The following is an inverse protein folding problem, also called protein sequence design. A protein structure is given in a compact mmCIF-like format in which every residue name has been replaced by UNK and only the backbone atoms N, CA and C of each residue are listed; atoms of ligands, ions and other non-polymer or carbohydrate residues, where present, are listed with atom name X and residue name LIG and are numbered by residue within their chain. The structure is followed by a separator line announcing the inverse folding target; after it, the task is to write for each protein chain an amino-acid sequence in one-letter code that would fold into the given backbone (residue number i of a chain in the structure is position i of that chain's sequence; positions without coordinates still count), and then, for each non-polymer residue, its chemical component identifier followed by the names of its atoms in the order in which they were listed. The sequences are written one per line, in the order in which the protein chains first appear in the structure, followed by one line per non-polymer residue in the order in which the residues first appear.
data_IF_286384799942
#
_entry.id   IF_286384799942
#
_cell.length_a   1.000
_cell.length_b   1.000
_cell.length_c   1.000
_cell.angle_alpha   90.00
_cell.angle_beta   90.00
_cell.angle_gamma   90.00
#
_symmetry.space_group_name_H-M   'P 1'
#
loop_
_entity.id
_entity.type
_entity.pdbx_description
1 polymer ?
#
# COMPACT_ATOMS: atom_id res chain seq x y z
N UNK A 1 0.10 1.61 -29.26
CA UNK A 1 0.90 2.21 -29.30
C UNK A 1 0.32 3.87 -28.72
N UNK A 2 -0.77 3.99 -28.70
CA UNK A 2 -1.48 5.77 -28.04
C UNK A 2 -1.07 5.76 -26.26
N UNK A 3 -1.57 4.28 -26.23
CA UNK A 3 -1.40 4.26 -24.44
C UNK A 3 0.06 4.01 -24.10
N UNK A 4 1.09 3.79 -24.86
CA UNK A 4 2.18 4.39 -24.48
C UNK A 4 3.11 5.36 -24.38
N UNK A 5 2.73 6.17 -25.43
CA UNK A 5 2.54 7.75 -25.42
C UNK A 5 2.04 8.58 -24.58
N UNK A 6 0.82 8.08 -24.01
CA UNK A 6 0.62 8.97 -23.36
C UNK A 6 1.31 8.59 -21.25
N UNK A 7 1.48 7.10 -21.39
CA UNK A 7 1.94 6.56 -20.14
C UNK A 7 2.93 7.36 -20.50
N UNK A 8 3.94 7.46 -21.51
CA UNK A 8 5.57 7.89 -21.20
C UNK A 8 5.45 9.65 -21.30
N UNK A 9 4.65 10.14 -21.79
CA UNK A 9 3.89 11.59 -21.36
C UNK A 9 3.93 11.88 -20.21
N UNK A 10 2.90 11.10 -19.48
CA UNK A 10 3.30 10.84 -17.94
C UNK A 10 4.28 10.51 -16.98
N UNK A 11 5.01 9.90 -17.77
CA UNK A 11 6.27 9.52 -16.43
C UNK A 11 7.35 10.49 -16.66
N UNK A 12 7.67 11.41 -18.21
CA UNK A 12 8.70 12.06 -18.42
C UNK A 12 8.00 13.12 -17.46
N UNK A 13 6.81 14.15 -17.15
CA UNK A 13 6.72 15.33 -16.15
C UNK A 13 6.19 14.72 -14.87
N UNK A 14 6.91 13.40 -14.58
CA UNK A 14 7.09 13.31 -13.33
C UNK A 14 5.41 13.11 -12.48
N UNK A 15 4.68 12.79 -13.11
CA UNK A 15 3.23 12.24 -12.60
C UNK A 15 3.27 10.52 -13.15
N UNK A 16 4.07 9.80 -11.97
CA UNK A 16 4.15 8.67 -12.44
C UNK A 16 2.45 7.55 -11.48
N UNK A 17 2.25 8.37 -10.89
CA UNK A 17 0.82 7.98 -10.36
C UNK A 17 -0.36 7.82 -11.99
N UNK A 18 -0.33 8.60 -12.53
CA UNK A 18 -1.07 8.56 -13.32
C UNK A 18 -0.46 7.55 -14.78
N UNK A 19 0.76 7.41 -15.13
CA UNK A 19 1.05 6.70 -15.81
C UNK A 19 1.23 5.43 -15.42
N UNK A 20 0.81 5.06 -14.12
CA UNK A 20 0.40 3.68 -13.56
C UNK A 20 -1.10 3.47 -13.87
N UNK A 21 -1.43 4.43 -13.14
CA UNK A 21 -3.50 4.21 -13.79
C UNK A 21 -3.59 3.91 -14.88
N UNK A 22 -2.61 4.40 -15.95
CA UNK A 22 -3.24 4.58 -17.59
C UNK A 22 -2.71 2.82 -17.55
N UNK A 23 -1.79 2.44 -17.24
CA UNK A 23 -1.45 1.03 -17.69
C UNK A 23 -2.41 -0.16 -16.68
N UNK A 24 -3.07 -0.21 -15.55
CA UNK A 24 -4.27 -0.82 -15.10
C UNK A 24 -5.65 -0.89 -16.04
N UNK A 25 -5.88 0.84 -16.23
CA UNK A 25 -6.98 0.96 -17.46
C UNK A 25 -6.86 0.24 -18.72
N UNK A 26 -5.26 0.33 -19.42
CA UNK A 26 -4.99 -0.76 -20.41
C UNK A 26 -5.11 -2.20 -20.09
N UNK A 27 -4.24 -2.81 -18.75
CA UNK A 27 -4.67 -4.58 -18.82
C UNK A 27 -6.07 -4.51 -18.21
N UNK A 28 -7.19 -3.71 -17.95
CA UNK A 28 -8.44 -4.08 -18.05
C UNK A 28 -9.26 -4.23 -19.14
N UNK A 29 -9.00 -2.81 -20.39
CA UNK A 29 -9.38 -3.40 -21.88
C UNK A 29 -8.97 -4.31 -22.73
N UNK A 30 -7.77 -4.78 -22.58
CA UNK A 30 -6.92 -6.07 -22.92
C UNK A 30 -7.87 -7.08 -22.39
N UNK A 31 -7.85 -7.24 -21.30
CA UNK A 31 -8.81 -8.90 -20.47
C UNK A 31 -10.37 -8.84 -20.71
N UNK A 32 -10.47 -7.94 -20.58
CA UNK A 32 -12.30 -7.91 -21.19
C UNK A 32 -12.54 -7.77 -22.24
N UNK A 33 -11.73 -7.17 -23.06
CA UNK A 33 -12.54 -6.72 -24.78
C UNK A 33 -11.89 -8.14 -25.77
N UNK A 34 -10.39 -8.32 -25.36
CA UNK A 34 -9.60 -9.11 -26.37
C UNK A 34 -8.89 -10.37 -26.03
N UNK A 35 -9.02 -10.03 -24.94
CA UNK A 35 -8.22 -11.49 -24.42
C UNK A 35 -6.81 -11.65 -24.57
N UNK A 36 -5.83 -10.80 -24.94
CA UNK A 36 -4.83 -10.27 -25.38
C UNK A 36 -4.22 -9.62 -24.14
N UNK A 37 -2.84 -9.65 -23.93
CA UNK A 37 -1.59 -9.20 -23.04
C UNK A 37 -1.14 -8.04 -23.58
N UNK A 38 -1.08 -6.49 -22.96
CA UNK A 38 -0.51 -5.43 -23.16
C UNK A 38 1.22 -5.82 -23.95
N UNK A 39 1.68 -4.91 -25.12
CA UNK A 39 2.46 -5.04 -25.69
C UNK A 39 3.89 -5.08 -24.48
N UNK A 40 4.87 -5.67 -24.81
CA UNK A 40 5.97 -5.84 -23.83
C UNK A 40 6.64 -4.01 -23.42
N UNK A 41 6.91 -3.49 -24.71
CA UNK A 41 7.28 -1.71 -24.98
C UNK A 41 6.08 -1.26 -23.36
N UNK A 42 5.18 -1.68 -23.55
CA UNK A 42 4.21 -1.19 -22.02
C UNK A 42 4.52 -1.60 -20.84
N UNK A 43 4.87 -3.10 -21.22
CA UNK A 43 5.03 -3.64 -19.54
C UNK A 43 6.33 -3.01 -18.91
N UNK A 44 7.10 -2.85 -20.09
CA UNK A 44 8.90 -2.31 -19.74
C UNK A 44 8.52 -1.10 -19.34
N UNK A 45 7.94 -0.06 -19.90
CA UNK A 45 7.80 1.55 -19.25
C UNK A 45 6.72 1.44 -18.34
N UNK A 46 6.22 0.46 -18.03
CA UNK A 46 5.52 0.47 -16.57
C UNK A 46 6.21 -0.27 -15.49
N UNK A 47 7.08 -0.84 -15.94
CA UNK A 47 8.03 -1.41 -14.14
C UNK A 47 9.34 0.00 -14.51
N UNK A 48 9.68 0.07 -15.19
CA UNK A 48 10.07 1.75 -15.55
C UNK A 48 9.40 2.81 -14.60
N UNK A 49 8.29 3.18 -14.81
CA UNK A 49 8.06 4.19 -14.17
C UNK A 49 7.57 3.77 -12.87
N UNK A 50 7.28 2.97 -12.34
CA UNK A 50 7.42 1.82 -10.94
C UNK A 50 8.35 1.98 -10.49
N UNK A 51 9.79 1.57 -11.04
CA UNK A 51 10.99 1.26 -10.60
C UNK A 51 11.38 3.05 -10.02
N UNK A 52 11.45 4.15 -11.29
CA UNK A 52 11.60 5.56 -10.99
C UNK A 52 10.87 5.82 -9.77
N UNK A 53 9.41 5.55 -9.86
CA UNK A 53 8.65 6.22 -8.40
C UNK A 53 9.51 5.39 -6.83
N UNK A 54 10.03 4.56 -7.05
CA UNK A 54 10.72 3.43 -5.85
C UNK A 54 12.09 4.47 -5.78
N UNK A 55 12.47 4.34 -6.99
CA UNK A 55 14.31 5.04 -6.79
C UNK A 55 14.02 6.56 -5.80
N UNK A 56 13.30 7.56 -6.26
CA UNK A 56 12.66 8.97 -6.16
C UNK A 56 12.32 8.52 -4.48
N UNK A 57 11.76 7.66 -3.72
CA UNK A 57 11.87 7.10 -2.45
C UNK A 57 12.87 6.87 -1.67
N UNK A 58 13.80 6.08 -2.52
CA UNK A 58 15.15 5.50 -1.80
C UNK A 58 16.48 6.45 -1.93
N UNK A 59 16.48 7.14 -3.23
CA UNK A 59 17.67 8.25 -3.21
C UNK A 59 17.09 9.78 -2.32
N UNK A 60 17.67 9.38 -1.47
CA UNK A 60 16.86 11.12 -0.77
C UNK A 60 17.28 12.43 -1.40
N UNK A 61 16.32 12.42 -2.48
CA UNK A 61 15.90 14.16 -2.90
C UNK A 61 14.98 14.26 -1.73
N UNK A 62 14.98 15.16 -1.62
CA UNK A 62 14.22 16.28 -0.25
C UNK A 62 14.10 17.29 -1.53
N UNK A 63 12.96 16.60 -2.51
CA UNK A 63 12.09 18.07 -2.89
C UNK A 63 11.06 18.44 -1.87
N UNK A 64 11.71 19.21 -0.97
CA UNK A 64 11.23 19.89 0.20
C UNK A 64 9.94 20.37 -0.33
N UNK A 65 9.01 19.81 -0.87
CA UNK A 65 7.66 20.86 -1.23
C UNK A 65 7.39 21.06 0.11
N UNK A 66 7.32 22.07 0.77
CA UNK A 66 6.78 22.29 2.43
C UNK A 66 5.07 22.28 2.62
N UNK A 67 5.09 20.85 3.32
CA UNK A 67 4.16 20.63 3.83
C UNK A 67 3.13 21.96 4.19
N UNK A 68 2.81 22.67 3.66
CA UNK A 68 2.26 23.60 4.60
C UNK A 68 0.49 23.05 5.46
N UNK A 69 0.70 24.13 6.33
CA UNK A 69 -0.53 23.64 7.22
C UNK A 69 -0.26 22.39 8.35
N UNK A 70 -1.48 21.68 8.74
CA UNK A 70 -1.85 21.03 9.27
C UNK A 70 -0.90 20.64 10.20
N UNK A 71 -0.16 21.27 11.27
CA UNK A 71 0.51 21.12 12.35
C UNK A 71 -0.02 20.06 13.35
N UNK A 72 -1.37 20.25 13.78
CA UNK A 72 -1.93 19.15 14.59
C UNK A 72 -2.19 18.14 13.85
N UNK A 73 -2.48 17.40 12.92
CA UNK A 73 -2.68 16.41 12.31
C UNK A 73 -1.34 15.57 11.93
N UNK A 74 -0.35 16.25 11.89
CA UNK A 74 1.44 15.80 11.72
C UNK A 74 1.77 15.83 12.85
N UNK A 75 1.48 16.34 14.24
CA UNK A 75 1.48 15.92 15.31
C UNK A 75 1.04 14.68 15.60
N UNK A 76 -0.22 14.42 15.73
CA UNK A 76 -0.83 13.17 15.81
C UNK A 76 -0.39 12.01 15.10
N UNK A 77 0.21 12.11 13.89
CA UNK A 77 0.26 11.26 12.96
C UNK A 77 2.12 10.35 13.37
N UNK A 78 2.25 11.66 13.84
CA UNK A 78 4.12 11.83 14.82
C UNK A 78 4.05 10.72 16.42
N UNK A 79 3.04 10.88 16.90
CA UNK A 79 2.48 10.40 18.37
C UNK A 79 2.15 8.66 18.01
N UNK A 80 1.23 8.90 16.95
CA UNK A 80 0.96 7.21 16.42
C UNK A 80 2.11 6.31 15.65
N UNK A 81 3.41 7.08 15.37
CA UNK A 81 4.37 6.19 14.69
C UNK A 81 5.26 5.97 15.93
N UNK A 82 5.02 6.70 17.49
CA UNK A 82 5.59 6.49 18.49
C UNK A 82 5.14 5.41 19.39
N UNK A 83 4.20 4.26 18.63
CA UNK A 83 3.75 3.19 19.39
C UNK A 83 4.07 2.11 20.43
N UNK A 84 4.14 2.14 21.52
CA UNK A 84 4.52 0.72 21.97
C UNK A 84 4.18 -0.19 22.47
N UNK A 85 5.01 -1.52 22.85
CA UNK A 85 4.54 -2.88 23.34
C UNK A 85 2.91 -2.56 24.58
N UNK A 86 2.01 -2.76 23.97
CA UNK A 86 0.89 -2.50 25.29
C UNK A 86 0.13 -1.94 24.36
N UNK A 87 0.09 -1.09 23.90
CA UNK A 87 -0.96 -0.06 23.52
C UNK A 87 -1.70 -0.80 21.87
N UNK A 88 -3.07 -0.44 21.88
CA UNK A 88 -4.08 -0.90 20.96
C UNK A 88 -4.10 -0.89 20.11
N UNK A 89 -4.03 0.69 19.62
CA UNK A 89 -4.21 1.44 18.34
C UNK A 89 -2.60 1.11 17.83
N UNK A 90 -3.59 0.09 16.61
CA UNK A 90 -2.04 -0.08 15.33
C UNK A 90 -2.93 0.10 14.23
N UNK A 91 -4.05 1.20 13.75
CA UNK A 91 -4.15 1.09 12.63
C UNK A 91 -4.91 2.84 12.69
N UNK A 92 -4.24 3.66 12.01
CA UNK A 92 -4.23 5.16 11.78
C UNK A 92 -5.80 5.29 10.47
N UNK A 93 -6.63 5.43 10.35
CA UNK A 93 -7.48 6.07 9.27
C UNK A 93 -7.49 7.46 8.85
N UNK A 94 -7.42 8.01 8.16
CA UNK A 94 -7.29 9.23 7.23
C UNK A 94 -8.34 9.59 6.64
N UNK A 95 -9.28 10.07 6.67
CA UNK A 95 -10.17 10.51 6.00
C UNK A 95 -10.63 11.84 5.64
N UNK A 96 -11.56 11.82 4.45
CA UNK A 96 -11.40 13.42 3.85
C UNK A 96 -11.87 13.53 2.55
N UNK A 97 -12.49 14.79 2.09
CA UNK A 97 -13.20 15.11 0.82
C UNK A 97 -11.84 14.79 -0.45
N UNK A 98 -12.40 14.25 -1.81
CA UNK A 98 -11.57 14.21 -2.98
C UNK A 98 -10.71 15.58 -3.27
N UNK A 99 -9.42 15.39 -3.22
CA UNK A 99 -8.54 16.62 -3.63
C UNK A 99 -7.98 17.66 -2.08
N UNK A 100 -8.81 16.91 -1.18
CA UNK A 100 -8.16 17.70 0.22
C UNK A 100 -6.39 16.86 1.08
N UNK A 101 -5.77 16.26 0.15
CA UNK A 101 -4.57 16.28 0.43
C UNK A 101 -4.34 14.71 1.15
N UNK A 102 -5.30 14.20 1.19
CA UNK A 102 -5.10 12.68 1.87
C UNK A 102 -3.90 11.92 1.74
N UNK A 103 -3.42 11.60 -0.05
CA UNK A 103 -2.53 10.86 -0.17
C UNK A 103 -0.60 11.72 -0.21
N UNK A 104 -1.12 13.39 -0.32
CA UNK A 104 0.47 13.92 0.70
C UNK A 104 0.38 13.65 2.05
N UNK A 105 -0.79 14.02 2.44
CA UNK A 105 -0.38 13.82 3.88
C UNK A 105 0.20 12.36 4.29
N UNK A 106 -0.06 11.33 3.52
CA UNK A 106 0.05 9.98 3.79
C UNK A 106 1.36 9.96 3.56
N UNK A 107 2.18 9.76 2.56
CA UNK A 107 3.53 10.22 2.34
C UNK A 107 3.97 11.20 3.41
N UNK A 108 3.54 12.74 3.69
CA UNK A 108 4.39 12.91 4.37
C UNK A 108 4.72 11.75 6.25
N UNK A 109 3.58 11.60 6.11
CA UNK A 109 3.24 9.95 7.65
C UNK A 109 4.73 9.10 7.13
N UNK A 110 4.67 8.61 5.80
CA UNK A 110 5.46 7.54 5.59
C UNK A 110 6.74 8.21 5.38
N UNK A 111 7.22 9.18 5.22
CA UNK A 111 8.37 10.26 5.30
C UNK A 111 9.32 10.31 6.81
N UNK A 112 8.29 10.26 8.17
CA UNK A 112 7.91 10.37 9.26
C UNK A 112 8.56 9.09 9.83
N UNK A 113 7.85 8.15 9.01
CA UNK A 113 8.40 6.60 9.58
C UNK A 113 9.40 6.24 9.11
N UNK A 114 9.77 6.43 7.78
CA UNK A 114 11.42 6.73 7.39
C UNK A 114 12.53 7.45 8.77
N UNK A 115 12.02 8.37 8.82
CA UNK A 115 12.91 8.63 9.40
C UNK A 115 13.17 8.67 10.93
N UNK A 116 12.46 7.78 11.30
CA UNK A 116 12.48 6.77 13.10
C UNK A 116 12.88 5.92 12.47
N UNK A 117 13.46 4.92 11.44
CA UNK A 117 13.78 3.75 11.04
C UNK A 117 13.24 2.89 10.55
N UNK A 118 11.77 3.21 10.30
CA UNK A 118 10.97 2.04 10.24
C UNK A 118 10.47 1.99 8.54
N UNK A 119 10.33 0.75 8.35
CA UNK A 119 10.20 0.08 6.84
C UNK A 119 9.04 0.47 6.64
N UNK A 120 9.14 1.45 5.26
CA UNK A 120 7.20 1.24 4.96
C UNK A 120 6.98 0.62 3.60
N UNK A 121 5.87 0.21 3.94
CA UNK A 121 5.52 -0.39 2.47
C UNK A 121 3.84 0.69 1.82
N UNK A 122 3.82 0.39 0.43
CA UNK A 122 3.17 1.39 0.39
C UNK A 122 2.33 0.47 -0.49
N UNK A 123 1.10 0.79 -0.69
CA UNK A 123 0.49 -0.13 -1.95
C UNK A 123 -1.31 1.24 -2.15
N UNK A 124 -1.52 1.68 -3.38
CA UNK A 124 -2.28 2.13 -3.92
C UNK A 124 -3.83 1.05 -4.19
N UNK A 125 -5.08 1.58 -3.93
CA UNK A 125 -6.36 0.96 -3.93
C UNK A 125 -6.35 1.59 -4.94
N UNK A 126 -7.27 0.70 -6.34
CA UNK A 126 -7.72 1.45 -7.25
C UNK A 126 -9.17 0.85 -7.65
N UNK A 127 -10.16 1.68 -8.18
CA UNK A 127 -11.48 0.98 -8.31
C UNK A 127 -11.83 0.34 -9.52
N UNK A 128 -10.61 0.43 -10.19
CA UNK A 128 -10.62 -1.32 -11.78
C UNK A 128 -10.16 -2.40 -10.49
N UNK A 129 -9.25 -1.95 -9.66
CA UNK A 129 -8.65 -3.26 -8.73
C UNK A 129 -9.66 -4.09 -7.96
N UNK A 130 -10.66 -3.43 -7.86
CA UNK A 130 -11.37 -3.83 -6.39
C UNK A 130 -12.28 -5.38 -6.57
N UNK A 131 -12.41 -5.52 -8.14
CA UNK A 131 -12.59 -6.54 -8.51
C UNK A 131 -11.50 -8.21 -8.51
N UNK A 132 -10.02 -7.71 -8.43
CA UNK A 132 -8.41 -8.53 -9.03
C UNK A 132 -8.40 -8.96 -7.14
N UNK A 133 -8.42 -10.07 -7.05
CA UNK A 133 -8.02 -10.93 -5.63
C UNK A 133 -6.60 -10.32 -5.06
N UNK A 134 -6.96 -9.46 -3.85
CA UNK A 134 -5.47 -9.18 -3.21
C UNK A 134 -4.91 -8.41 -3.52
N UNK A 135 -5.17 -7.40 -4.45
CA UNK A 135 -4.55 -6.51 -5.52
C UNK A 135 -3.47 -5.37 -4.95
N UNK A 136 -3.86 -4.73 -3.61
CA UNK A 136 -3.17 -4.09 -3.00
C UNK A 136 -2.09 -4.79 -2.30
N UNK A 137 -2.19 -6.02 -1.88
CA UNK A 137 -0.89 -7.00 -1.38
C UNK A 137 0.06 -7.40 -2.13
N UNK A 138 -0.14 -7.29 -3.69
CA UNK A 138 0.42 -7.78 -4.64
C UNK A 138 1.80 -6.44 -4.45
N UNK A 139 1.51 -5.40 -4.59
CA UNK A 139 1.82 -4.46 -4.29
C UNK A 139 2.88 -4.22 -3.23
N UNK A 140 2.31 -4.38 -1.86
CA UNK A 140 3.46 -4.86 -0.49
C UNK A 140 4.25 -5.73 -0.88
N UNK A 141 3.93 -7.21 -1.43
CA UNK A 141 4.61 -8.35 -1.17
C UNK A 141 5.88 -8.09 -2.50
N UNK A 142 5.52 -7.51 -3.69
CA UNK A 142 6.56 -6.79 -4.19
C UNK A 142 7.99 -5.75 -3.60
N UNK A 143 7.43 -4.53 -2.71
CA UNK A 143 7.69 -4.06 -1.82
C UNK A 143 8.77 -4.87 -1.01
N UNK A 144 8.57 -5.65 -0.23
CA UNK A 144 9.28 -6.72 0.73
C UNK A 144 10.50 -7.60 -0.19
N UNK A 145 10.21 -8.03 -1.04
CA UNK A 145 11.02 -8.54 -1.98
C UNK A 145 12.07 -7.43 -2.12
N UNK A 146 11.75 -6.29 -3.13
CA UNK A 146 12.37 -4.98 -2.97
C UNK A 146 14.01 -4.99 -2.15
N UNK A 147 13.18 -4.45 -0.47
CA UNK A 147 13.85 -4.35 0.16
C UNK A 147 14.49 -5.86 0.68
N UNK A 148 14.18 -6.75 0.67
CA UNK A 148 15.31 -7.89 1.00
C UNK A 148 16.49 -7.94 -0.14
N UNK A 149 16.35 -7.33 -1.53
CA UNK A 149 17.10 -7.75 -2.66
C UNK A 149 18.23 -6.37 -2.26
N UNK A 150 17.67 -5.35 -2.03
CA UNK A 150 18.18 -4.15 -2.21
C UNK A 150 19.11 -3.84 -0.64
N UNK A 151 18.74 -5.08 0.04
CA UNK A 151 19.69 -4.88 1.45
C UNK A 151 19.01 -4.12 2.16
N UNK A 152 17.92 -3.74 2.43
CA UNK A 152 17.66 -2.92 3.52
C UNK A 152 16.43 -4.06 4.61
N UNK A 153 15.81 -4.69 3.93
CA UNK A 153 15.55 -5.91 4.63
C UNK A 153 15.92 -7.56 4.95
N UNK A 154 17.73 -6.80 5.12
CA UNK A 154 18.46 -8.03 5.02
C UNK A 154 18.61 -9.49 6.05
N UNK A 155 18.46 -10.12 5.56
CA UNK A 155 18.09 -11.60 6.21
C UNK A 155 16.80 -11.85 6.94
N UNK A 156 15.61 -10.50 7.08
CA UNK A 156 14.39 -10.69 7.50
C UNK A 156 13.84 -12.18 7.34
N UNK A 157 14.39 -12.66 6.17
CA UNK A 157 13.53 -13.90 5.88
C UNK A 157 14.18 -15.28 5.97
N UNK A 158 14.15 -16.28 5.92
CA UNK A 158 14.79 -17.50 5.23
C UNK A 158 14.46 -17.90 3.98
N UNK A 159 16.03 -18.75 3.27
CA UNK A 159 15.18 -19.35 1.63
C UNK A 159 14.13 -19.92 1.91
N UNK A 160 13.63 -20.41 2.64
CA UNK A 160 11.88 -21.37 2.54
C UNK A 160 10.68 -20.11 2.74
N UNK A 161 11.11 -19.13 3.25
CA UNK A 161 9.81 -18.06 3.55
C UNK A 161 10.13 -17.28 2.59
N UNK A 162 11.53 -16.55 1.90
CA UNK A 162 11.67 -16.21 0.48
C UNK A 162 10.68 -16.80 -0.73
N UNK A 163 11.25 -18.20 -1.01
CA UNK A 163 9.95 -19.14 -1.79
C UNK A 163 8.96 -18.87 -1.64
N UNK A 164 8.47 -19.22 -0.70
CA UNK A 164 6.89 -18.35 0.11
C UNK A 164 6.20 -17.17 -0.79
N UNK A 165 7.41 -16.28 -0.54
CA UNK A 165 6.50 -14.67 -0.81
C UNK A 165 6.84 -14.83 -2.24
N UNK A 166 7.63 -15.21 -3.02
CA UNK A 166 7.89 -15.67 -4.70
C UNK A 166 6.59 -16.41 -5.21
N UNK A 167 6.11 -17.63 -4.45
CA UNK A 167 4.73 -17.91 -4.60
C UNK A 167 3.42 -17.37 -4.87
N UNK A 168 3.44 -16.45 -3.56
CA UNK A 168 2.61 -15.76 -3.50
C UNK A 168 2.55 -14.05 -4.54
N UNK A 169 3.70 -14.04 -4.81
CA UNK A 169 3.95 -13.14 -5.99
C UNK A 169 3.85 -13.81 -7.56
N UNK A 170 3.98 -14.94 -7.46
CA UNK A 170 4.07 -15.57 -8.71
C UNK A 170 2.15 -15.96 -9.57
N UNK A 171 1.45 -15.65 -8.37
CA UNK A 171 -0.20 -16.03 -7.98
C UNK A 171 -1.27 -14.95 -9.19
N UNK A 172 -0.40 -13.81 -9.54
CA UNK A 172 -1.01 -13.39 -9.58
C UNK A 172 -1.37 -12.97 -11.78
N UNK A 173 -0.62 -14.11 -12.05
CA UNK A 173 -0.63 -13.99 -13.73
C UNK A 173 -0.37 -15.38 -13.89
N UNK A 174 -1.92 -16.10 -14.46
CA UNK A 174 -1.58 -16.99 -15.26
C UNK A 174 -3.22 -18.55 -14.61
N UNK A 175 -3.52 -18.60 -15.57
CA UNK A 175 -4.97 -19.48 -15.94
C UNK A 175 -4.61 -20.88 -14.90
N UNK A 176 -6.21 -20.51 -14.02
CA UNK A 176 -6.09 -20.95 -12.92
C UNK A 176 -7.17 -23.03 -13.20
N UNK A 177 -6.41 -23.80 -13.76
CA UNK A 177 -7.65 -24.71 -14.02
C UNK A 177 -6.96 -25.71 -13.87
N UNK A 178 -5.75 -25.87 -13.22
CA UNK A 178 -4.66 -27.16 -12.99
C UNK A 178 -3.84 -27.08 -11.57
N UNK A 179 -3.68 -26.00 -11.39
CA UNK A 179 -2.45 -26.03 -10.29
C UNK A 179 -3.50 -25.61 -9.04
N UNK A 180 -2.91 -26.64 -8.09
CA UNK A 180 -4.00 -27.03 -6.24
C UNK A 180 -3.89 -25.04 -6.18
N UNK A 181 -4.95 -24.74 -5.76
CA UNK A 181 -5.81 -23.54 -5.61
C UNK A 181 -5.18 -23.25 -3.77
N UNK A 182 -4.45 -22.44 -3.65
CA UNK A 182 -4.43 -21.89 -2.55
C UNK A 182 -5.39 -21.30 -2.22
N UNK A 183 -5.94 -21.54 -0.97
CA UNK A 183 -7.53 -21.22 -0.53
C UNK A 183 -6.90 -20.08 -0.01
N UNK A 184 -7.56 -18.63 0.45
CA UNK A 184 -7.60 -17.37 1.28
C UNK A 184 -6.71 -17.91 2.71
N UNK A 185 -7.43 -19.06 3.00
CA UNK A 185 -6.54 -19.36 4.45
C UNK A 185 -5.08 -19.79 4.25
N UNK A 186 -4.36 -20.58 3.32
CA UNK A 186 -3.26 -20.42 3.12
C UNK A 186 -2.77 -19.24 2.80
N UNK A 187 -2.89 -18.43 2.27
CA UNK A 187 -2.23 -17.17 1.61
C UNK A 187 -2.25 -16.33 3.09
N UNK A 188 -3.87 -15.94 3.64
CA UNK A 188 -3.71 -15.52 5.13
C UNK A 188 -2.31 -16.12 5.84
N UNK A 189 -2.43 -17.07 6.23
CA UNK A 189 -1.41 -18.18 6.81
C UNK A 189 0.09 -17.81 6.91
N UNK A 190 0.24 -17.75 5.31
CA UNK A 190 1.22 -17.77 4.91
C UNK A 190 1.77 -16.10 4.79
N UNK A 191 1.44 -15.09 4.85
CA UNK A 191 1.74 -13.40 4.98
C UNK A 191 1.32 -13.30 6.45
N UNK A 192 0.65 -13.50 7.41
CA UNK A 192 1.07 -13.94 8.93
C UNK A 192 2.00 -14.23 9.17
N UNK A 193 3.01 -15.62 8.90
CA UNK A 193 3.95 -16.05 9.14
C UNK A 193 5.38 -15.25 8.66
N UNK A 194 5.17 -14.62 7.14
CA UNK A 194 6.16 -14.08 6.65
C UNK A 194 6.01 -12.48 7.64
N UNK A 195 5.26 -11.22 7.79
CA UNK A 195 5.07 -10.28 8.52
C UNK A 195 5.63 -10.90 9.96
N UNK A 196 4.92 -11.55 10.85
CA UNK A 196 5.78 -12.31 12.10
C UNK A 196 7.35 -12.35 11.88
N UNK A 197 7.77 -13.20 11.00
CA UNK A 197 9.42 -13.10 11.05
C UNK A 197 10.27 -12.29 10.41
N UNK A 198 9.40 -10.78 9.35
CA UNK A 198 9.88 -9.72 9.28
C UNK A 198 10.06 -8.82 10.59
N UNK A 199 8.99 -8.87 11.47
CA UNK A 199 8.46 -8.28 12.82
C UNK A 199 9.62 -8.11 13.86
N UNK A 200 10.12 -8.90 13.85
CA UNK A 200 11.16 -9.87 14.84
C UNK A 200 12.39 -8.91 14.84
N UNK A 201 13.11 -8.62 13.36
CA UNK A 201 14.10 -7.40 13.19
C UNK A 201 13.20 -5.82 12.54
N UNK A 202 12.55 -5.58 12.20
CA UNK A 202 11.88 -4.66 11.44
C UNK A 202 10.54 -3.94 12.16
N UNK A 203 10.52 -2.95 12.51
CA UNK A 203 9.52 -1.91 12.67
C UNK A 203 8.99 -1.72 11.23
N UNK A 204 7.61 -2.35 10.77
CA UNK A 204 6.84 -1.82 9.63
C UNK A 204 5.47 -0.31 9.67
N UNK A 205 5.80 -0.05 8.64
CA UNK A 205 4.76 0.64 8.55
C UNK A 205 3.32 0.39 7.22
N UNK A 206 2.89 -0.50 7.36
CA UNK A 206 1.61 -0.56 6.19
C UNK A 206 1.10 0.36 5.63
N UNK A 207 0.85 1.11 4.54
CA UNK A 207 0.41 2.27 4.17
C UNK A 207 -0.92 1.58 2.82
N UNK A 208 -2.07 2.31 3.01
CA UNK A 208 -2.61 2.16 1.84
C UNK A 208 -3.61 2.74 2.11
N UNK A 209 -3.72 3.76 0.25
CA UNK A 209 -4.04 4.92 0.21
C UNK A 209 -5.18 4.56 -0.58
N UNK A 210 -6.34 4.95 -0.39
CA UNK A 210 -7.88 4.80 -1.26
C UNK A 210 -8.37 3.75 -0.47
N UNK A 211 -8.63 3.11 0.50
CA UNK A 211 -8.99 1.91 0.89
C UNK A 211 -10.59 1.37 0.68
N UNK A 212 -10.93 2.40 0.22
CA UNK A 212 -13.08 2.21 -0.61
C UNK A 212 -12.51 1.58 -1.92
N UNK A 213 -11.69 1.19 -1.98
CA UNK A 213 -11.42 0.51 -3.40
C UNK A 213 -10.89 -0.79 -2.94
N UNK A 214 -10.59 -1.35 -2.37
CA UNK A 214 -9.75 -2.29 -1.50
C UNK A 214 -10.62 -3.63 -1.41
N UNK A 215 -9.82 -4.65 -1.90
CA UNK A 215 -11.54 -5.98 -1.99
C UNK A 215 -11.12 -6.35 -0.67
N UNK A 216 -12.58 -7.08 -0.55
CA UNK A 216 -12.98 -7.32 1.09
C UNK A 216 -11.73 -8.30 1.53
N UNK A 217 -10.76 -9.26 0.53
CA UNK A 217 -10.04 -10.28 1.26
C UNK A 217 -9.06 -9.58 1.57
N UNK A 218 -8.63 -8.47 0.99
CA UNK A 218 -7.28 -7.87 1.18
C UNK A 218 -7.73 -6.84 2.35
N UNK A 219 -9.24 -6.67 2.37
CA UNK A 219 -9.27 -6.23 3.75
C UNK A 219 -9.33 -6.54 4.80
N UNK A 220 -9.69 -7.50 4.96
CA UNK A 220 -10.03 -9.27 5.93
C UNK A 220 -8.65 -9.17 6.42
N UNK A 221 -7.16 -9.29 5.70
CA UNK A 221 -5.97 -9.46 5.84
C UNK A 221 -4.90 -8.82 6.52
N UNK A 222 -5.56 -7.45 6.29
CA UNK A 222 -5.36 -6.09 6.88
C UNK A 222 -5.52 -6.42 8.11
N UNK A 223 -6.57 -6.76 8.75
CA UNK A 223 -7.59 -6.47 10.13
C UNK A 223 -6.92 -7.78 10.66
N UNK A 224 -6.56 -8.71 9.96
CA UNK A 224 -6.30 -9.75 10.33
C UNK A 224 -4.09 -9.94 11.27
N UNK A 225 -3.38 -8.95 10.54
CA UNK A 225 -2.72 -8.85 10.37
C UNK A 225 -2.30 -7.85 11.54
N UNK A 226 -3.19 -6.96 11.78
CA UNK A 226 -3.21 -6.11 13.02
C UNK A 226 -4.25 -6.77 14.36
N UNK A 227 -3.99 -7.66 14.24
CA UNK A 227 -4.99 -8.39 15.27
C UNK A 227 -3.93 -9.52 15.84
N UNK A 228 -2.39 -10.32 14.96
CA UNK A 228 -1.73 -11.06 15.27
C UNK A 228 -0.52 -10.28 15.73
N UNK A 229 -0.17 -9.16 15.33
CA UNK A 229 0.99 -8.39 15.22
C UNK A 229 0.54 -7.21 16.05
N UNK A 230 1.86 -6.86 17.25
CA UNK A 230 1.71 -5.58 18.09
C UNK A 230 1.58 -4.64 17.49
N UNK A 231 1.18 -3.17 17.85
CA UNK A 231 1.47 -2.03 17.18
C UNK A 231 3.15 -1.23 17.72
N UNK A 232 3.30 -2.21 18.45
CA UNK A 232 5.04 -1.17 18.17
C UNK A 232 5.91 -1.91 17.51
N UNK A 233 5.39 -3.29 16.32
CA UNK A 233 6.21 -3.97 15.30
C UNK A 233 5.63 -3.36 14.09
N UNK A 234 4.49 -3.66 13.82
CA UNK A 234 3.33 -3.06 13.06
C UNK A 234 2.46 -2.52 12.96
N UNK A 235 2.15 -1.48 12.32
CA UNK A 235 1.42 0.03 12.20
C UNK A 235 0.93 -0.09 10.55
N UNK A 236 -0.57 0.12 10.66
CA UNK A 236 -1.07 0.60 9.24
C UNK A 236 -1.94 2.37 9.19
N UNK A 237 -1.19 2.98 8.28
CA UNK A 237 -2.19 4.40 7.83
C UNK A 237 -2.86 4.04 6.60
N UNK A 238 -3.86 4.09 6.57
CA UNK A 238 -5.10 4.43 5.31
C UNK A 238 -5.47 5.46 5.32
N UNK A 239 -6.01 6.10 4.11
CA UNK A 239 -6.74 7.07 3.63
C UNK A 239 -8.03 6.35 3.01
N UNK A 240 -9.18 6.92 2.96
CA UNK A 240 -10.55 6.58 2.23
C UNK A 240 -10.96 8.19 2.26
N UNK A 241 -11.83 8.18 0.77
CA UNK A 241 -12.79 9.24 0.87
C UNK A 241 -14.46 9.46 1.96
N UNK A 242 -14.42 10.57 2.27
CA UNK A 242 -15.44 10.96 3.27
C UNK A 242 -16.85 10.30 2.42
N UNK A 243 -17.06 10.40 0.89
CA UNK A 243 -18.70 9.77 0.82
C UNK A 243 -18.39 8.21 1.05
N UNK A 244 -17.42 7.56 1.56
CA UNK A 244 -17.47 6.19 1.40
C UNK A 244 -17.23 6.00 3.02
N UNK A 245 -17.50 6.76 3.88
CA UNK A 245 -17.44 6.68 5.45
C UNK A 245 -17.66 5.35 6.08
N UNK A 246 -19.35 5.58 5.49
CA UNK A 246 -20.37 4.32 6.26
C UNK A 246 -19.59 2.88 5.84
N UNK A 247 -19.64 2.37 4.25
CA UNK A 247 -18.99 1.21 3.80
C UNK A 247 -17.27 1.21 4.29
N UNK A 248 -16.55 1.90 4.19
CA UNK A 248 -15.55 1.80 5.33
C UNK A 248 -15.22 1.80 6.58
N UNK A 249 -16.35 1.64 7.23
CA UNK A 249 -16.55 2.05 8.63
C UNK A 249 -16.80 0.67 8.99
N UNK A 250 -17.77 0.29 7.99
CA UNK A 250 -18.48 -1.57 8.36
C UNK A 250 -17.10 -2.27 8.20
N UNK A 251 -16.78 -2.17 7.56
CA UNK A 251 -15.37 -3.14 6.93
C UNK A 251 -14.38 -2.71 7.89
N UNK A 252 -13.95 -1.71 8.65
CA UNK A 252 -13.10 -1.93 9.63
C UNK A 252 -13.52 -1.85 11.23
N UNK A 253 -15.13 -2.03 11.36
CA UNK A 253 -15.52 -2.54 12.56
C UNK A 253 -14.56 -3.69 13.86
N UNK A 254 -14.13 -4.36 12.93
CA UNK A 254 -13.36 -5.78 13.74
C UNK A 254 -12.28 -4.73 14.50
N UNK A 255 -11.62 -3.61 13.81
CA UNK A 255 -10.87 -2.83 14.62
C UNK A 255 -10.91 -2.02 15.62
N UNK A 256 -12.57 -1.35 14.83
CA UNK A 256 -12.92 -0.74 15.36
C UNK A 256 -13.53 -1.04 17.18
N UNK A 257 -14.25 -2.09 17.12
CA UNK A 257 -14.60 -3.04 18.33
C UNK A 257 -13.48 -3.29 19.04
N UNK A 258 -12.01 -3.09 18.73
CA UNK A 258 -11.35 -3.80 20.05
C UNK A 258 -10.65 -1.93 20.25
N UNK A 259 -10.76 -0.68 19.85
CA UNK A 259 -9.84 0.32 20.29
C UNK A 259 -8.84 0.34 19.15
N UNK A 260 -8.89 -0.68 18.14
CA UNK A 260 -7.09 -0.31 17.60
C UNK A 260 -7.33 0.41 16.38
N UNK A 261 -8.44 1.42 16.32
CA UNK A 261 -8.10 2.33 14.93
C UNK A 261 -8.41 4.04 15.51
N UNK A 262 -7.38 4.57 15.29
CA UNK A 262 -7.95 6.40 15.51
C UNK A 262 -7.70 6.71 14.66
N UNK A 263 -9.43 7.23 14.20
CA UNK A 263 -9.38 8.55 13.16
C UNK A 263 -8.63 10.03 12.93
N UNK A 264 -8.60 10.22 11.83
CA UNK A 264 -7.69 11.48 11.53
C UNK A 264 -8.79 11.83 10.44
N UNK A 265 -9.96 13.36 10.36
CA UNK A 265 -10.55 14.13 9.73
C UNK A 265 -9.67 15.46 9.20
N UNK A 266 -9.46 14.88 7.91
CA UNK A 266 -8.56 16.08 7.03
C UNK A 266 -9.39 17.15 6.72
N UNK A 267 -9.76 18.55 6.87
CA UNK A 267 -10.43 19.60 6.63
C UNK A 267 -10.09 20.13 5.47
N UNK A 268 -10.66 20.70 4.35
CA UNK A 268 -10.09 21.81 3.38
C UNK A 268 -9.67 22.90 4.69
N UNK A 269 -8.06 23.43 3.41
CA UNK A 269 -8.03 24.37 4.50
C UNK A 269 -8.58 25.47 4.28
N UNK A 270 -8.22 26.31 5.36
CA UNK A 270 -8.89 27.65 5.54
C UNK A 270 -8.12 29.05 4.97
N UNK A 271 -8.74 30.44 4.98
CA UNK A 271 -7.75 31.18 4.41
C UNK A 271 -6.48 31.58 4.77
N UNK A 272 -6.24 30.98 6.53
CA UNK A 272 -5.49 31.06 7.73
C UNK A 272 -4.39 30.42 7.54
N UNK A 273 -4.27 29.18 6.78
CA UNK A 273 -3.29 28.16 6.92
C UNK A 273 -2.53 27.97 5.44
#
# INVERSE_FOLDING_TARGET
ELYYEIMNVYAENGNYTMAIRLYYDLMKLFQDDLDMEPSQKVKDLFHRVFNVKEHVKTEGVSVDLPFIGRKKELYEISGFLERTAGEKVGCLAVEGEEGVGKTSFLECGLKLALGKQMITLYAVCYRQGADFFLNPWNDIFQEVRQCIENGTMKGALSPDEEEKLSQLLNRGVGDDRESGRLTYQMIEKTVISLFTEITKKYRIVLAFDDIQWMDQMSFQLMCRLQFMLEPDVLLTICTYNRSSEAEVTEALEPLVRRDSVKLIALQPFTKEE
#
